data_IF_707744380612
#
_entry.id   IF_707744380612
#
_cell.length_a   1.000
_cell.length_b   1.000
_cell.length_c   1.000
_cell.angle_alpha   90.00
_cell.angle_beta   90.00
_cell.angle_gamma   90.00
#
_symmetry.space_group_name_H-M   'P 1'
#
loop_
_entity.id
_entity.type
_entity.pdbx_description
1 polymer ?
#
# COMPACT_ATOMS: atom_id res chain seq x y z
N UNK A 1 -5.51 4.19 26.02
CA UNK A 1 -6.60 3.34 25.40
C UNK A 1 -8.00 4.12 25.25
N UNK A 2 -8.99 4.28 24.21
CA UNK A 2 -10.01 5.19 24.46
C UNK A 2 -11.27 5.22 25.25
N UNK A 3 -11.80 5.51 26.51
CA UNK A 3 -12.42 5.34 27.16
C UNK A 3 -13.84 5.25 26.58
N UNK A 4 -14.20 5.46 25.58
CA UNK A 4 -15.53 5.41 25.04
C UNK A 4 -15.85 4.47 24.06
N UNK A 5 -14.82 3.31 24.01
CA UNK A 5 -15.33 2.45 23.39
C UNK A 5 -16.45 1.32 24.00
N UNK A 6 -16.53 1.42 25.49
CA UNK A 6 -17.66 1.03 26.62
C UNK A 6 -19.12 1.50 26.18
N UNK A 7 -19.01 2.89 25.51
CA UNK A 7 -20.11 3.92 25.51
C UNK A 7 -20.92 3.74 23.84
N UNK A 8 -20.18 3.23 23.35
CA UNK A 8 -20.77 2.85 21.85
C UNK A 8 -21.94 1.28 22.02
N UNK A 9 -22.69 1.63 20.93
CA UNK A 9 -23.63 0.23 20.81
C UNK A 9 -23.23 -0.71 20.05
N UNK A 10 -23.65 -2.41 20.27
CA UNK A 10 -23.26 -3.08 19.79
C UNK A 10 -23.00 -3.44 18.65
N UNK A 11 -23.93 -2.43 17.47
CA UNK A 11 -24.03 -1.95 16.09
C UNK A 11 -22.72 -1.33 16.35
N UNK A 12 -22.64 -0.02 16.63
CA UNK A 12 -22.02 0.99 16.25
C UNK A 12 -20.59 0.26 16.63
N UNK A 13 -20.19 -0.38 17.63
CA UNK A 13 -19.06 -1.23 17.86
C UNK A 13 -18.51 -2.03 16.90
N UNK A 14 -19.37 -3.08 15.94
CA UNK A 14 -19.70 -4.31 15.75
C UNK A 14 -19.14 -3.30 13.85
N UNK A 15 -19.81 -2.62 13.29
CA UNK A 15 -19.73 -1.79 12.00
C UNK A 15 -19.27 -0.28 11.63
N UNK A 16 -19.14 0.41 12.65
CA UNK A 16 -18.26 1.75 12.13
C UNK A 16 -16.86 1.98 13.02
N UNK A 17 -16.62 1.31 13.92
CA UNK A 17 -15.29 1.41 14.10
C UNK A 17 -14.08 0.78 14.39
N UNK A 18 -14.80 -0.54 13.93
CA UNK A 18 -13.90 -2.04 14.38
C UNK A 18 -13.43 -2.73 13.46
N UNK A 19 -14.60 -2.61 12.48
CA UNK A 19 -13.94 -3.40 11.06
C UNK A 19 -14.18 -4.98 11.35
N UNK A 20 -14.75 -5.49 12.38
CA UNK A 20 -14.13 -7.24 13.10
C UNK A 20 -15.10 -7.80 12.48
N UNK A 21 -16.59 -7.48 11.93
CA UNK A 21 -17.46 -8.14 11.15
C UNK A 21 -16.84 -8.62 9.75
N UNK A 22 -15.59 -7.94 9.16
CA UNK A 22 -14.79 -7.93 8.15
C UNK A 22 -14.07 -9.17 8.02
N UNK A 23 -13.47 -9.37 9.12
CA UNK A 23 -12.64 -10.08 9.24
C UNK A 23 -13.14 -11.36 10.14
N UNK A 24 -13.71 -11.37 10.69
CA UNK A 24 -14.78 -12.78 11.07
C UNK A 24 -15.59 -13.43 9.96
N UNK A 25 -15.68 -12.57 8.72
CA UNK A 25 -16.38 -12.90 7.95
C UNK A 25 -15.29 -13.67 7.15
N UNK A 26 -14.42 -12.85 6.30
CA UNK A 26 -13.23 -13.71 5.98
C UNK A 26 -12.65 -14.67 6.87
N UNK A 27 -12.05 -15.12 8.21
CA UNK A 27 -11.88 -16.04 8.73
C UNK A 27 -12.55 -17.50 8.54
N UNK A 28 -14.35 -17.03 8.99
CA UNK A 28 -14.77 -18.01 8.66
C UNK A 28 -15.08 -18.31 6.97
N UNK A 29 -15.03 -17.44 6.17
CA UNK A 29 -14.83 -18.45 4.33
C UNK A 29 -13.58 -18.94 4.57
N UNK A 30 -12.20 -18.61 5.30
CA UNK A 30 -11.36 -19.32 4.75
C UNK A 30 -11.37 -20.50 5.67
N UNK A 31 -11.69 -20.69 6.71
CA UNK A 31 -11.83 -22.05 7.78
C UNK A 31 -12.88 -22.86 6.69
N UNK A 32 -14.40 -22.51 5.84
CA UNK A 32 -14.96 -22.95 5.30
C UNK A 32 -14.20 -23.56 4.03
N UNK A 33 -13.32 -22.72 3.47
CA UNK A 33 -12.77 -23.56 2.03
C UNK A 33 -11.50 -24.19 2.40
N UNK A 34 -11.12 -24.59 3.35
CA UNK A 34 -9.92 -25.40 3.80
C UNK A 34 -10.18 -25.93 5.20
N UNK A 35 -11.37 -26.46 5.29
CA UNK A 35 -11.98 -27.19 6.51
C UNK A 35 -10.53 -28.19 6.94
N UNK A 36 -10.73 -29.15 5.69
CA UNK A 36 -9.63 -30.60 6.71
C UNK A 36 -8.43 -30.13 7.07
N UNK A 37 -7.82 -28.83 6.49
CA UNK A 37 -6.06 -28.53 7.14
C UNK A 37 -6.25 -27.54 8.24
N UNK A 38 -7.52 -26.84 8.80
CA UNK A 38 -7.91 -25.77 9.49
C UNK A 38 -8.20 -26.09 10.68
N UNK A 39 -8.99 -27.24 10.77
CA UNK A 39 -9.62 -28.52 11.95
C UNK A 39 -9.16 -29.04 12.81
N UNK A 40 -7.93 -29.68 11.93
CA UNK A 40 -7.08 -30.66 11.76
C UNK A 40 -6.53 -30.41 13.96
N UNK A 41 -6.20 -28.85 14.40
CA UNK A 41 -5.96 -28.48 15.36
C UNK A 41 -6.87 -28.12 16.48
N UNK A 42 -8.14 -27.91 16.06
CA UNK A 42 -9.33 -27.81 16.32
C UNK A 42 -9.56 -25.72 16.12
N UNK A 43 -11.14 -26.09 15.68
CA UNK A 43 -11.51 -24.15 15.39
C UNK A 43 -11.44 -23.27 16.04
N UNK A 44 -11.26 -23.52 17.26
CA UNK A 44 -10.90 -22.07 18.57
C UNK A 44 -9.30 -22.23 18.44
N UNK A 45 -8.54 -22.58 17.80
CA UNK A 45 -6.97 -22.77 17.80
C UNK A 45 -6.80 -21.57 16.34
N UNK A 46 -7.63 -22.35 15.07
CA UNK A 46 -7.56 -21.86 14.09
C UNK A 46 -7.84 -19.76 14.03
N UNK A 47 -9.20 -19.85 15.05
CA UNK A 47 -9.69 -18.41 15.15
C UNK A 47 -8.57 -17.76 15.94
N UNK A 48 -8.20 -18.33 17.05
CA UNK A 48 -7.05 -17.52 17.80
C UNK A 48 -5.74 -17.38 16.88
N UNK A 49 -5.27 -17.96 16.05
CA UNK A 49 -4.28 -17.94 15.43
C UNK A 49 -4.48 -16.61 14.34
N UNK A 50 -5.83 -16.86 13.80
CA UNK A 50 -5.78 -15.92 12.44
C UNK A 50 -6.09 -14.25 13.07
N UNK A 51 -6.92 -14.09 14.48
CA UNK A 51 -6.90 -12.85 14.87
C UNK A 51 -5.44 -12.37 15.71
N UNK A 52 -4.76 -13.15 15.87
CA UNK A 52 -3.56 -12.97 16.38
C UNK A 52 -2.62 -12.40 15.12
N UNK A 53 -2.84 -13.23 14.01
CA UNK A 53 -2.24 -12.56 12.64
C UNK A 53 -2.78 -11.12 12.43
N UNK A 54 -4.13 -10.83 12.46
CA UNK A 54 -4.36 -9.61 11.91
C UNK A 54 -4.19 -8.57 13.31
N UNK A 55 -3.90 -8.61 14.28
CA UNK A 55 -3.63 -7.89 15.65
C UNK A 55 -1.65 -7.39 15.14
N UNK A 56 -1.27 -8.17 14.80
CA UNK A 56 -0.19 -8.61 14.50
C UNK A 56 0.43 -7.92 12.71
N UNK A 57 -0.85 -7.90 12.33
CA UNK A 57 -0.58 -7.19 10.81
C UNK A 57 0.09 -8.34 9.69
N UNK A 58 -0.19 -9.29 9.44
CA UNK A 58 0.15 -10.33 9.03
C UNK A 58 -0.77 -10.98 8.23
N UNK A 59 -1.90 -10.48 8.37
CA UNK A 59 -2.91 -11.13 7.69
C UNK A 59 -3.34 -10.75 6.44
N UNK A 60 -2.30 -9.49 5.55
CA UNK A 60 -2.87 -9.38 4.36
C UNK A 60 -1.66 -10.15 3.43
N UNK A 61 -0.82 -10.30 3.65
CA UNK A 61 0.35 -11.47 3.22
C UNK A 61 -0.49 -12.28 1.93
N UNK A 62 -0.48 -11.96 0.92
CA UNK A 62 -0.45 -13.02 -0.60
C UNK A 62 -2.10 -12.87 -0.55
N UNK A 63 -2.61 -11.59 0.03
CA UNK A 63 -4.14 -11.09 -0.07
C UNK A 63 -4.09 -10.81 -1.37
N UNK A 64 -5.75 -10.96 -2.26
CA UNK A 64 -6.05 -9.98 -2.62
C UNK A 64 -5.97 -8.18 -2.66
N UNK A 65 -6.16 -7.31 -3.92
CA UNK A 65 -6.33 -6.17 -3.77
C UNK A 65 -7.05 -5.33 -2.97
N UNK A 66 -8.48 -5.68 -2.92
CA UNK A 66 -9.86 -5.83 -2.56
C UNK A 66 -9.78 -5.74 -0.97
N UNK A 67 -9.37 -6.77 -0.63
CA UNK A 67 -8.77 -7.62 1.02
C UNK A 67 -7.84 -6.53 1.55
N UNK A 68 -7.03 -5.98 1.22
CA UNK A 68 -5.98 -5.17 1.37
C UNK A 68 -6.24 -3.71 2.10
N UNK A 69 -7.17 -3.26 0.67
CA UNK A 69 -7.44 -2.16 0.49
C UNK A 69 -9.14 -1.64 1.53
N UNK A 70 -9.41 -2.50 2.24
CA UNK A 70 -11.17 -2.71 2.72
C UNK A 70 -11.11 -2.07 4.15
N UNK A 71 -10.23 -1.87 4.99
CA UNK A 71 -9.86 -1.13 6.23
C UNK A 71 -8.23 -0.30 6.30
N UNK A 72 -8.77 0.54 6.87
CA UNK A 72 -7.42 0.99 6.91
C UNK A 72 -6.52 0.42 7.97
N UNK A 73 -6.76 -0.22 9.05
CA UNK A 73 -5.51 -1.37 9.38
C UNK A 73 -5.13 -2.39 8.71
N UNK A 74 -5.61 -2.54 7.07
CA UNK A 74 -5.05 -3.59 6.12
C UNK A 74 -4.32 -2.78 5.61
N UNK A 75 -4.71 -1.48 5.25
CA UNK A 75 -3.63 -0.72 4.48
C UNK A 75 -2.51 -0.40 5.12
N UNK A 76 -2.34 0.16 6.49
CA UNK A 76 -1.41 0.09 7.45
C UNK A 76 -0.46 -1.32 7.47
N UNK A 77 -1.39 -2.79 7.61
CA UNK A 77 -0.18 -3.22 7.84
C UNK A 77 0.28 -3.73 6.47
N UNK A 78 -0.66 -3.78 5.53
CA UNK A 78 0.30 -3.78 4.00
C UNK A 78 1.17 -3.14 3.95
N UNK A 79 1.29 -1.58 4.13
CA UNK A 79 2.76 -0.71 3.67
C UNK A 79 3.64 -1.22 4.79
N UNK A 80 3.24 -1.41 5.98
CA UNK A 80 4.16 -1.80 6.96
C UNK A 80 4.95 -3.19 6.38
N UNK A 81 4.40 -4.35 5.93
CA UNK A 81 5.00 -5.48 5.63
C UNK A 81 6.01 -5.37 4.29
N UNK A 82 5.28 -3.92 3.24
CA UNK A 82 6.36 -4.00 1.92
C UNK A 82 7.35 -3.39 2.65
N UNK A 83 6.96 -2.47 3.33
CA UNK A 83 8.88 -1.86 3.98
C UNK A 83 9.61 -2.55 4.49
N UNK A 84 8.92 -3.69 5.57
CA UNK A 84 9.87 -4.93 6.37
C UNK A 84 10.54 -5.59 4.98
N UNK A 85 10.18 -5.90 3.73
CA UNK A 85 10.05 -6.94 3.33
C UNK A 85 11.16 -6.72 2.34
N UNK A 86 11.06 -5.29 1.91
CA UNK A 86 12.22 -4.44 0.90
C UNK A 86 13.02 -3.28 1.28
N UNK A 87 12.75 -2.86 2.80
CA UNK A 87 14.06 -2.09 3.14
C UNK A 87 15.30 -1.81 2.97
N UNK A 88 16.18 -3.45 2.68
CA UNK A 88 17.01 -3.35 1.96
C UNK A 88 17.68 -2.70 1.12
N UNK A 89 16.27 -2.84 0.06
CA UNK A 89 16.93 -1.49 -0.91
C UNK A 89 16.74 -0.33 -0.93
N UNK A 90 16.51 0.12 -0.11
CA UNK A 90 16.82 1.24 0.32
C UNK A 90 18.05 1.83 1.22
N UNK A 91 17.85 1.01 2.31
CA UNK A 91 19.79 0.85 2.58
C UNK A 91 20.83 0.58 1.87
N UNK A 92 20.72 0.34 0.27
CA UNK A 92 21.50 -0.28 -0.65
C UNK A 92 21.93 1.14 -1.19
N UNK A 93 20.73 2.17 -1.10
CA UNK A 93 20.93 3.55 -1.98
C UNK A 93 20.44 2.68 -3.20
N UNK A 94 19.77 1.47 -3.61
CA UNK A 94 19.12 1.35 -4.98
C UNK A 94 17.92 2.59 -5.23
N UNK A 95 18.10 3.03 -6.30
CA UNK A 95 16.88 3.34 -7.16
C UNK A 95 15.87 2.35 -8.22
N UNK A 96 14.77 2.81 -7.78
CA UNK A 96 14.06 1.72 -8.88
C UNK A 96 12.69 2.30 -9.40
N UNK A 97 12.71 2.20 -10.87
CA UNK A 97 11.19 2.99 -11.32
C UNK A 97 10.45 2.04 -10.93
N UNK A 98 9.13 2.93 -11.40
CA UNK A 98 7.63 2.40 -10.56
C UNK A 98 7.17 1.13 -11.33
N UNK A 99 7.69 0.55 -12.57
CA UNK A 99 7.27 -1.19 -12.63
C UNK A 99 8.06 -1.95 -12.02
N UNK A 100 9.39 -1.76 -11.49
CA UNK A 100 10.29 -2.34 -10.07
C UNK A 100 8.93 -2.37 -9.17
N UNK A 101 8.82 -1.21 -8.61
CA UNK A 101 7.56 -1.28 -7.62
C UNK A 101 6.26 -2.00 -7.35
N UNK A 102 5.91 -1.98 -8.62
CA UNK A 102 4.96 -2.75 -8.97
C UNK A 102 4.95 -4.08 -9.10
N UNK A 103 6.52 -4.83 -9.91
CA UNK A 103 6.76 -6.10 -9.40
C UNK A 103 6.74 -6.33 -7.65
N UNK A 104 7.52 -5.51 -7.03
CA UNK A 104 7.58 -5.89 -6.00
C UNK A 104 6.41 -6.00 -4.78
N UNK A 105 5.34 -5.27 -5.23
CA UNK A 105 3.83 -5.48 -4.89
C UNK A 105 3.40 -6.21 -4.93
N UNK A 106 3.71 -6.85 -6.27
CA UNK A 106 3.01 -8.32 -6.90
C UNK A 106 3.18 -9.14 -6.24
N UNK A 107 4.51 -9.43 -5.72
CA UNK A 107 5.21 -10.27 -4.70
C UNK A 107 4.25 -10.85 -3.49
N UNK A 108 3.62 -9.33 -3.14
CA UNK A 108 2.96 -9.37 -1.68
C UNK A 108 1.24 -9.71 -1.97
N UNK A 109 0.91 -9.07 -3.16
CA UNK A 109 -0.56 -8.87 -3.64
C UNK A 109 -0.38 -9.09 -4.71
N UNK A 110 -0.64 -10.39 -5.52
CA UNK A 110 -1.02 -10.54 -7.50
C UNK A 110 -1.33 -9.82 -7.73
N UNK A 111 -2.74 -9.46 -7.48
CA UNK A 111 -3.71 -8.77 -8.55
C UNK A 111 -2.91 -6.92 -8.13
N UNK A 112 -2.22 -6.55 -7.49
CA UNK A 112 -1.86 -4.96 -7.06
C UNK A 112 -1.97 -4.57 -8.38
N UNK A 113 -2.83 -3.36 -8.17
CA UNK A 113 -2.69 -2.40 -9.32
C UNK A 113 -1.85 -1.03 -9.65
N UNK A 114 -1.62 -1.26 -11.27
CA UNK A 114 -0.44 -0.56 -11.78
C UNK A 114 -0.92 0.19 -11.34
N UNK A 115 -2.09 1.41 -11.52
CA UNK A 115 -2.72 2.55 -11.72
C UNK A 115 -2.27 3.29 -9.85
N UNK A 116 -2.57 2.44 -9.14
CA UNK A 116 -1.85 2.98 -7.76
C UNK A 116 -0.35 3.24 -7.63
N UNK A 117 0.81 2.30 -7.67
CA UNK A 117 1.62 3.02 -8.29
C UNK A 117 2.19 4.11 -9.28
N UNK A 118 1.35 4.15 -10.06
CA UNK A 118 1.88 5.54 -11.24
C UNK A 118 1.18 6.65 -10.68
N UNK A 119 -0.21 6.13 -9.99
CA UNK A 119 -0.24 7.66 -9.31
C UNK A 119 0.77 7.96 -8.07
N UNK A 120 1.40 7.22 -7.38
CA UNK A 120 1.90 7.31 -6.11
C UNK A 120 3.63 7.98 -7.11
N UNK A 121 4.06 7.46 -8.26
CA UNK A 121 5.07 7.99 -8.84
C UNK A 121 4.78 9.39 -9.54
N UNK A 122 3.73 9.94 -9.40
CA UNK A 122 3.05 11.54 -10.06
C UNK A 122 3.24 12.29 -8.99
N UNK A 123 3.03 12.01 -7.77
CA UNK A 123 3.73 12.54 -6.43
C UNK A 123 5.29 12.85 -6.02
N UNK A 124 5.84 11.92 -6.42
CA UNK A 124 7.52 11.82 -5.97
C UNK A 124 7.96 12.52 -7.17
N UNK A 125 7.46 12.11 -8.62
CA UNK A 125 8.09 12.41 -10.33
C UNK A 125 7.58 13.94 -10.27
N UNK A 126 8.29 15.18 -10.84
CA UNK A 126 7.69 15.93 -11.94
C UNK A 126 6.99 15.69 -13.12
N UNK A 127 6.08 16.06 -13.80
CA UNK A 127 5.95 15.86 -14.77
C UNK A 127 6.73 15.75 -15.75
N UNK A 128 6.46 14.92 -16.80
CA UNK A 128 7.47 14.18 -17.93
C UNK A 128 8.18 13.27 -17.14
N UNK A 129 8.45 12.74 -16.19
CA UNK A 129 9.64 11.54 -15.62
C UNK A 129 9.32 10.73 -14.98
N UNK A 130 7.85 10.22 -15.63
CA UNK A 130 7.28 8.41 -14.80
C UNK A 130 8.18 7.37 -14.79
N UNK A 131 9.13 6.91 -15.66
CA UNK A 131 9.97 6.29 -16.07
C UNK A 131 10.90 6.92 -15.18
N UNK A 132 11.31 7.72 -14.51
CA UNK A 132 12.69 8.13 -13.79
C UNK A 132 12.99 7.01 -12.44
N UNK A 133 13.53 6.36 -12.44
CA UNK A 133 13.97 5.97 -10.65
C UNK A 133 13.81 7.03 -9.87
N UNK A 134 13.25 6.39 -8.80
CA UNK A 134 13.03 6.99 -7.48
C UNK A 134 13.44 6.40 -6.23
N UNK A 135 13.89 6.83 -4.94
CA UNK A 135 14.50 6.11 -3.55
C UNK A 135 13.34 5.59 -3.64
N UNK A 136 13.50 4.51 -2.13
CA UNK A 136 12.50 3.98 -1.59
C UNK A 136 11.81 4.94 -0.37
N UNK A 137 12.64 5.40 0.09
CA UNK A 137 11.75 5.91 1.04
C UNK A 137 10.80 7.44 0.34
N UNK A 138 11.11 8.10 -0.80
CA UNK A 138 10.22 9.12 -1.01
C UNK A 138 8.83 8.25 -2.01
N UNK A 139 9.19 6.76 -2.64
CA UNK A 139 8.07 6.35 -2.98
C UNK A 139 7.41 5.40 -1.61
N UNK A 140 7.91 5.14 -0.61
CA UNK A 140 7.27 4.87 0.07
C UNK A 140 6.42 5.51 1.17
N UNK A 141 6.60 6.76 1.33
CA UNK A 141 6.17 8.01 2.05
C UNK A 141 4.56 8.05 1.27
N UNK A 142 5.17 8.45 -0.09
CA UNK A 142 4.36 8.93 -1.55
C UNK A 142 3.01 7.89 -1.22
N UNK A 143 3.59 6.38 -1.29
CA UNK A 143 2.36 5.38 -1.25
C UNK A 143 1.69 5.28 -0.32
N UNK A 144 2.42 5.61 1.01
CA UNK A 144 1.38 5.18 2.27
C UNK A 144 0.52 6.48 2.02
N UNK A 145 0.63 8.20 1.99
CA UNK A 145 -0.23 8.84 1.85
C UNK A 145 -1.33 8.41 0.19
N UNK A 146 -0.89 7.84 -1.06
CA UNK A 146 -1.82 7.71 -1.66
C UNK A 146 -2.96 6.91 -1.41
N UNK A 147 -2.27 5.74 -1.04
CA UNK A 147 -2.80 3.87 -0.70
C UNK A 147 -3.71 4.07 0.71
N UNK A 148 -3.30 4.61 1.55
CA UNK A 148 -3.62 4.93 2.91
C UNK A 148 -5.44 6.00 2.71
N UNK A 149 -4.90 6.97 2.20
CA UNK A 149 -5.83 7.97 2.09
C UNK A 149 -6.74 8.17 0.67
N UNK A 150 -6.96 7.14 -0.11
CA UNK A 150 -7.26 6.99 -1.83
C UNK A 150 -8.55 8.22 -1.64
N UNK A 151 -9.84 7.77 -0.79
CA UNK A 151 -11.00 7.85 -1.13
C UNK A 151 -10.87 9.38 -1.17
N UNK A 152 -10.10 9.82 0.08
CA UNK A 152 -9.92 11.32 0.51
C UNK A 152 -9.93 12.15 -0.45
N UNK A 153 -8.03 11.78 -0.96
CA UNK A 153 -7.14 11.94 -1.96
C UNK A 153 -8.53 12.40 -3.35
N UNK A 154 -8.80 11.39 -3.91
CA UNK A 154 -10.34 11.85 -4.92
C UNK A 154 -11.36 12.73 -4.92
N UNK A 155 -11.95 12.86 -3.06
CA UNK A 155 -13.01 13.57 -3.21
C UNK A 155 -11.49 15.32 -3.07
N UNK A 156 -10.83 15.45 -2.42
CA UNK A 156 -9.98 16.96 -2.77
C UNK A 156 -9.49 17.09 -3.94
N UNK A 157 -9.28 15.83 -4.91
CA UNK A 157 -8.87 15.93 -6.44
C UNK A 157 -10.12 16.51 -6.94
N UNK A 158 -11.23 16.42 -6.34
CA UNK A 158 -12.57 17.41 -7.18
C UNK A 158 -13.00 18.41 -7.24
N UNK A 159 -12.30 18.73 -5.46
CA UNK A 159 -12.28 20.08 -4.88
C UNK A 159 -11.50 21.19 -5.81
N UNK A 160 -10.00 20.59 -6.01
CA UNK A 160 -9.33 21.08 -6.32
C UNK A 160 -9.09 21.34 -8.36
N UNK A 161 -10.18 20.49 -8.92
CA UNK A 161 -10.58 20.63 -10.19
C UNK A 161 -11.60 21.82 -10.38
N UNK A 162 -12.45 22.00 -9.10
CA UNK A 162 -13.56 22.81 -9.02
C UNK A 162 -13.25 24.03 -9.25
N UNK A 163 -12.35 24.38 -8.19
CA UNK A 163 -11.09 25.54 -8.11
C UNK A 163 -10.76 25.86 -8.87
N UNK A 164 -10.11 25.49 -9.73
CA UNK A 164 -9.35 25.35 -10.70
C UNK A 164 -10.35 25.77 -12.37
N UNK A 165 -11.63 25.79 -11.91
CA UNK A 165 -12.43 25.93 -12.70
C UNK A 165 -13.15 27.50 -12.71
N UNK A 166 -13.20 27.61 -11.42
CA UNK A 166 -13.70 28.95 -10.75
C UNK A 166 -14.80 28.93 -10.33
N UNK A 167 -15.11 28.01 -9.77
CA UNK A 167 -16.28 27.28 -8.82
C UNK A 167 -15.81 27.82 -7.30
N UNK A 168 -15.65 28.62 -6.63
CA UNK A 168 -15.53 29.23 -5.39
C UNK A 168 -16.89 28.95 -4.42
N UNK A 169 -16.94 28.72 -3.28
CA UNK A 169 -17.78 28.44 -2.58
C UNK A 169 -18.85 29.93 -2.51
N UNK A 170 -18.54 30.91 -3.03
CA UNK A 170 -19.11 32.22 -2.85
C UNK A 170 -19.61 32.84 -4.40
N UNK A 171 -19.95 30.99 -5.41
CA UNK A 171 -20.10 31.74 -6.69
C UNK A 171 -21.50 31.87 -7.06
N UNK A 172 -22.25 32.68 -6.58
CA UNK A 172 -23.94 32.91 -7.24
C UNK A 172 -24.09 32.89 -8.61
N UNK A 173 -24.29 31.82 -8.72
CA UNK A 173 -24.40 31.33 -10.12
C UNK A 173 -25.72 31.93 -10.69
N UNK A 174 -26.13 33.54 -11.41
CA UNK A 174 -26.74 34.22 -11.91
C UNK A 174 -27.16 33.59 -13.02
N UNK A 175 -28.68 33.04 -13.25
CA UNK A 175 -29.25 33.06 -14.65
C UNK A 175 -29.02 33.75 -15.39
N UNK A 176 -27.80 33.76 -16.59
CA UNK A 176 -27.89 34.87 -17.48
C UNK A 176 -28.20 34.03 -18.72
N UNK A 177 -29.40 34.34 -19.48
CA UNK A 177 -29.89 33.96 -20.57
C UNK A 177 -28.63 34.38 -21.80
N UNK A 178 -27.95 34.11 -22.69
CA UNK A 178 -27.59 33.88 -24.13
C UNK A 178 -26.56 35.17 -24.04
N UNK A 179 -25.38 34.88 -24.27
CA UNK A 179 -24.70 35.17 -25.68
C UNK A 179 -23.11 34.61 -25.74
N UNK A 180 -22.76 33.84 -26.70
CA UNK A 180 -21.52 33.47 -27.10
C UNK A 180 -20.94 34.38 -27.56
N UNK A 181 -20.56 35.19 -27.40
CA UNK A 181 -19.37 36.00 -28.24
C UNK A 181 -18.00 35.43 -28.38
N UNK A 182 -17.13 35.04 -29.04
CA UNK A 182 -16.09 34.54 -29.39
C UNK A 182 -14.97 35.73 -28.78
N UNK A 183 -14.26 35.12 -28.47
CA UNK A 183 -12.51 35.98 -28.04
C UNK A 183 -11.85 34.72 -28.03
N UNK A 184 -11.39 34.84 -29.23
CA UNK A 184 -10.07 33.98 -29.78
C UNK A 184 -8.37 34.53 -29.18
N UNK A 185 -8.11 33.67 -29.16
CA UNK A 185 -6.32 32.82 -28.66
C UNK A 185 -5.77 34.48 -28.94
N UNK A 186 -5.16 34.50 -27.59
CA UNK A 186 -3.57 35.26 -27.92
C UNK A 186 -3.31 34.59 -25.96
N UNK A 187 -2.69 33.45 -25.81
CA UNK A 187 -1.61 32.75 -24.46
C UNK A 187 -1.26 31.47 -24.93
N UNK A 188 -0.50 31.67 -26.01
CA UNK A 188 0.07 30.07 -25.52
C UNK A 188 1.21 30.03 -24.74
N UNK A 189 1.74 31.24 -24.06
CA UNK A 189 3.15 31.41 -23.44
C UNK A 189 2.19 31.33 -21.82
N UNK A 190 0.81 31.39 -21.38
CA UNK A 190 -0.11 31.46 -19.86
C UNK A 190 -0.16 29.96 -19.34
N UNK A 191 -0.08 28.78 -20.01
CA UNK A 191 -0.72 27.94 -19.91
C UNK A 191 0.05 27.40 -18.32
N UNK A 192 0.98 27.76 -18.21
CA UNK A 192 2.16 27.28 -16.70
C UNK A 192 2.02 27.81 -15.80
N UNK A 193 1.23 28.82 -15.42
CA UNK A 193 0.92 29.93 -14.58
C UNK A 193 -0.38 29.52 -14.01
N UNK A 194 -1.47 28.58 -14.61
CA UNK A 194 -2.56 28.20 -14.23
C UNK A 194 -3.01 27.08 -13.61
N UNK A 195 -2.34 26.05 -13.40
CA UNK A 195 -2.52 25.05 -12.10
C UNK A 195 -2.04 25.38 -11.18
N UNK A 196 -2.74 26.13 -10.35
CA UNK A 196 -2.12 26.54 -8.92
C UNK A 196 -3.59 27.12 -8.16
N UNK A 197 -3.77 26.53 -7.36
CA UNK A 197 -5.62 27.31 -6.82
C UNK A 197 -4.64 28.09 -5.52
N UNK A 198 -5.47 28.75 -5.09
CA UNK A 198 -5.52 29.92 -3.87
C UNK A 198 -5.48 28.77 -2.50
N UNK A 199 -4.48 28.85 -1.49
CA UNK A 199 -4.30 27.91 -0.33
C UNK A 199 -4.71 27.92 0.76
N UNK A 200 -5.19 28.93 1.13
CA UNK A 200 -6.37 28.90 2.05
C UNK A 200 -8.07 28.72 1.92
N UNK A 201 -8.06 29.27 0.50
CA UNK A 201 -9.68 28.84 -0.07
C UNK A 201 -9.46 27.30 -0.32
N UNK A 202 -8.36 26.31 -0.26
CA UNK A 202 -8.16 25.15 -0.59
C UNK A 202 -8.46 24.65 0.63
N UNK A 203 -7.57 25.10 1.67
CA UNK A 203 -7.54 24.43 3.22
C UNK A 203 -8.96 24.56 3.87
N UNK A 204 -10.05 25.98 3.54
CA UNK A 204 -11.49 26.15 4.01
C UNK A 204 -12.10 24.96 3.33
N UNK A 205 -12.08 24.73 2.02
CA UNK A 205 -12.85 23.30 1.25
C UNK A 205 -12.49 21.95 1.85
N UNK A 206 -10.81 21.91 2.38
CA UNK A 206 -10.78 20.36 2.65
C UNK A 206 -11.35 20.71 4.23
N UNK A 207 -11.48 21.66 5.13
CA UNK A 207 -11.64 21.14 6.28
C UNK A 207 -13.16 20.89 6.37
N UNK A 208 -13.72 21.75 5.67
CA UNK A 208 -15.27 21.54 5.40
C UNK A 208 -15.88 19.93 5.26
N UNK A 209 -14.60 19.58 3.97
CA UNK A 209 -14.59 18.13 3.64
C UNK A 209 -14.35 17.08 4.85
N UNK A 210 -13.39 17.61 5.02
CA UNK A 210 -13.26 16.76 7.01
C UNK A 210 -14.13 16.32 8.23
N UNK A 211 -14.98 17.46 8.06
CA UNK A 211 -16.00 17.38 8.88
C UNK A 211 -17.05 16.38 8.97
N UNK A 212 -17.02 16.00 7.74
CA UNK A 212 -18.60 14.99 6.93
C UNK A 212 -17.67 13.96 6.90
N UNK A 213 -16.36 13.64 6.20
CA UNK A 213 -15.77 12.82 6.07
C UNK A 213 -15.68 11.38 6.50
N UNK A 214 -16.30 10.03 5.42
CA UNK A 214 -16.47 9.15 6.87
C UNK A 214 -15.17 8.48 6.80
N UNK A 215 -14.59 8.11 5.71
CA UNK A 215 -13.37 7.55 5.88
C UNK A 215 -11.95 8.09 6.40
N UNK A 216 -11.06 7.48 6.55
CA UNK A 216 -9.69 7.97 6.96
C UNK A 216 -9.33 9.52 6.06
N UNK A 217 -9.31 10.16 6.59
CA UNK A 217 -8.41 11.71 6.69
C UNK A 217 -7.00 12.09 7.42
N UNK A 218 -6.15 12.74 6.87
CA UNK A 218 -5.17 13.91 7.74
C UNK A 218 -5.91 14.60 8.94
N UNK A 219 -5.48 14.67 9.73
CA UNK A 219 -5.45 16.08 11.28
C UNK A 219 -6.35 17.14 10.08
N UNK A 220 -7.29 17.86 10.80
CA UNK A 220 -7.44 19.09 9.37
C UNK A 220 -6.51 19.90 10.38
N UNK A 221 -6.01 19.93 11.42
CA UNK A 221 -4.18 21.26 11.80
C UNK A 221 -3.26 20.63 10.86
N UNK A 222 -3.13 19.43 10.65
CA UNK A 222 -1.60 19.38 9.65
C UNK A 222 -2.17 19.68 8.30
N UNK A 223 -3.26 19.19 7.82
CA UNK A 223 -3.35 19.81 6.36
C UNK A 223 -3.45 21.41 6.11
N UNK A 224 -3.93 22.10 7.14
CA UNK A 224 -3.76 23.69 7.07
C UNK A 224 -2.28 24.12 7.10
N UNK A 225 -1.30 23.04 8.36
CA UNK A 225 0.20 23.38 8.47
C UNK A 225 0.35 23.41 7.22
N UNK A 226 0.50 22.78 6.46
CA UNK A 226 0.72 22.12 4.80
C UNK A 226 0.93 23.43 3.91
N UNK A 227 -0.52 23.96 3.73
CA UNK A 227 -0.89 25.24 2.93
C UNK A 227 -0.61 26.32 3.36
N UNK A 228 -0.63 26.42 4.79
CA UNK A 228 0.25 27.71 5.14
C UNK A 228 1.11 28.16 4.33
N UNK A 229 2.15 27.20 4.11
CA UNK A 229 3.49 27.49 3.48
C UNK A 229 3.25 28.36 2.23
N UNK A 230 2.84 28.56 1.57
CA UNK A 230 2.50 29.11 0.20
C UNK A 230 1.09 29.51 0.19
N UNK A 231 0.92 30.42 -0.65
CA UNK A 231 -0.06 31.77 -1.15
C UNK A 231 -0.80 30.58 -2.33
N UNK A 232 -0.24 30.01 -3.35
CA UNK A 232 -0.63 29.23 -4.06
C UNK A 232 0.07 27.62 -4.35
N UNK A 233 -1.33 26.87 -4.32
CA UNK A 233 -0.53 25.34 -4.39
C UNK A 233 -0.82 24.50 -5.65
N UNK A 234 0.18 23.54 -6.19
CA UNK A 234 -0.53 22.60 -7.47
C UNK A 234 -0.89 21.10 -6.54
N UNK A 235 -1.61 21.17 -7.15
CA UNK A 235 -2.03 19.51 -6.72
C UNK A 235 -1.01 18.42 -6.13
N UNK A 236 0.05 18.28 -6.96
CA UNK A 236 0.94 17.55 -6.65
C UNK A 236 2.28 17.65 -6.07
N UNK A 237 1.91 19.42 -5.59
CA UNK A 237 2.50 20.14 -4.84
C UNK A 237 1.65 19.87 -3.41
N UNK A 238 0.50 19.60 -3.05
CA UNK A 238 0.28 19.13 -2.07
C UNK A 238 0.40 18.24 -1.65
N UNK A 239 0.48 16.76 -2.42
CA UNK A 239 0.30 15.62 -1.92
C UNK A 239 1.44 15.32 -1.43
N UNK A 240 2.65 16.23 -2.26
CA UNK A 240 3.97 15.80 -2.25
C UNK A 240 4.68 16.60 -0.24
N UNK A 241 3.98 17.29 -0.39
CA UNK A 241 3.80 17.93 1.11
C UNK A 241 3.45 17.31 1.96
N UNK A 242 2.11 16.75 1.89
CA UNK A 242 1.51 15.54 2.76
C UNK A 242 2.61 14.15 2.68
N UNK A 243 2.86 13.98 1.81
CA UNK A 243 4.47 12.58 1.79
C UNK A 243 5.27 12.97 2.82
N UNK A 244 5.56 14.57 2.97
CA UNK A 244 6.88 14.91 3.46
C UNK A 244 6.50 15.56 4.93
N UNK A 245 5.20 15.29 5.52
CA UNK A 245 4.74 15.85 7.09
C UNK A 245 4.58 14.78 7.59
N UNK A 246 5.26 14.72 8.72
CA UNK A 246 5.67 14.27 9.57
C UNK A 246 4.93 13.61 10.48
N UNK A 247 4.27 14.83 10.93
CA UNK A 247 2.53 14.60 11.51
C UNK A 247 1.52 13.88 11.01
N UNK A 248 1.48 13.48 9.71
CA UNK A 248 0.57 13.00 8.64
C UNK A 248 1.23 11.29 8.67
N UNK A 249 2.30 11.26 8.87
CA UNK A 249 2.97 10.17 8.80
C UNK A 249 2.97 9.42 9.91
N UNK A 250 3.12 10.12 10.93
CA UNK A 250 3.05 9.30 12.80
C UNK A 250 1.23 8.61 12.97
N UNK A 251 0.19 9.91 12.49
CA UNK A 251 -0.55 9.57 12.73
C UNK A 251 -1.28 8.46 11.79
N UNK A 252 -0.78 7.70 10.58
CA UNK A 252 -0.80 6.45 10.02
C UNK A 252 -0.10 5.67 10.74
N UNK A 253 1.12 5.39 11.46
CA UNK A 253 1.46 4.89 12.17
C UNK A 253 2.02 3.29 11.76
N UNK A 254 1.96 3.27 9.84
CA UNK A 254 2.38 2.32 9.28
C UNK A 254 3.82 2.10 9.13
N UNK A 255 4.66 3.23 9.03
CA UNK A 255 6.00 3.36 9.16
C UNK A 255 6.48 4.25 10.48
N UNK A 256 8.04 3.63 10.81
CA UNK A 256 8.54 4.71 11.42
C UNK A 256 9.09 5.96 10.74
N UNK A 257 9.43 7.25 11.83
CA UNK A 257 9.86 8.50 11.55
C UNK A 257 11.33 7.81 10.45
N UNK A 258 11.28 9.09 9.74
CA UNK A 258 12.44 9.36 8.48
C UNK A 258 13.70 8.52 8.90
N UNK A 259 14.42 9.53 9.66
CA UNK A 259 15.46 8.58 10.43
C UNK A 259 15.44 7.50 11.05
N UNK A 260 14.90 6.84 11.29
CA UNK A 260 14.38 5.36 11.69
C UNK A 260 14.10 4.49 10.37
N UNK A 261 13.50 5.05 8.93
CA UNK A 261 13.02 3.99 7.97
C UNK A 261 14.08 3.39 7.79
N UNK A 262 15.63 3.35 7.92
CA UNK A 262 16.29 2.30 7.15
C UNK A 262 16.94 1.55 8.33
N UNK A 263 16.49 1.71 9.56
CA UNK A 263 17.34 0.91 10.68
C UNK A 263 16.03 -0.20 11.28
N UNK A 264 16.52 -1.19 11.36
CA UNK A 264 16.09 -2.69 11.77
C UNK A 264 17.21 -3.58 12.68
N UNK A 265 17.51 -3.76 13.58
CA UNK A 265 18.68 -4.47 13.89
C UNK A 265 18.34 -5.65 14.27
N UNK A 266 16.94 -6.16 14.43
CA UNK A 266 16.93 -6.96 14.90
C UNK A 266 17.17 -8.21 13.23
N UNK A 267 16.21 -7.42 12.12
CA UNK A 267 15.95 -8.22 10.88
C UNK A 267 17.55 -8.07 10.13
N UNK A 268 18.30 -6.91 10.39
CA UNK A 268 19.89 -6.49 10.06
C UNK A 268 20.32 -8.29 10.87
N UNK A 269 20.56 -8.25 11.64
CA UNK A 269 21.12 -9.19 12.76
C UNK A 269 20.89 -10.86 11.77
N UNK A 270 19.46 -10.99 11.78
CA UNK A 270 18.87 -12.15 11.07
C UNK A 270 19.43 -12.51 9.82
N UNK A 271 19.43 -11.32 9.13
CA UNK A 271 19.74 -11.03 7.49
C UNK A 271 21.39 -11.66 7.51
N UNK A 272 22.19 -10.87 8.52
CA UNK A 272 23.40 -11.18 8.74
C UNK A 272 23.45 -12.83 8.45
N UNK A 273 23.03 -13.17 9.69
CA UNK A 273 23.27 -14.70 9.90
C UNK A 273 22.96 -16.08 9.12
N UNK A 274 21.85 -15.70 8.34
CA UNK A 274 21.31 -16.41 6.95
C UNK A 274 22.41 -16.19 5.83
N UNK A 275 22.94 -15.15 5.41
CA UNK A 275 24.10 -15.09 4.45
C UNK A 275 25.03 -15.73 5.07
N UNK A 276 25.78 -16.06 6.80
CA UNK A 276 26.58 -16.39 6.94
C UNK A 276 26.80 -17.89 6.88
N UNK A 277 25.31 -18.46 7.20
CA UNK A 277 24.72 -19.86 6.39
C UNK A 277 24.64 -20.50 5.36
N UNK A 278 24.56 -19.39 4.13
CA UNK A 278 24.54 -19.83 2.88
C UNK A 278 26.18 -19.55 2.54
N UNK A 279 26.64 -18.87 2.76
CA UNK A 279 28.44 -18.95 2.54
C UNK A 279 28.95 -20.23 3.44
N UNK A 280 28.49 -20.43 4.28
CA UNK A 280 29.25 -21.49 5.11
C UNK A 280 28.51 -23.09 4.50
N UNK A 281 27.87 -23.31 3.62
CA UNK A 281 27.33 -24.69 3.05
C UNK A 281 28.33 -24.68 1.80
N UNK A 282 29.12 -25.62 1.69
CA UNK A 282 29.69 -26.21 1.03
C UNK A 282 28.95 -27.15 -0.46
N UNK A 283 29.14 -26.35 -1.44
CA UNK A 283 28.47 -27.57 -2.47
C UNK A 283 28.31 -29.08 -2.43
N UNK A 284 27.53 -29.71 -2.51
CA UNK A 284 27.63 -30.89 -2.36
C UNK A 284 27.68 -31.45 -3.57
N UNK A 285 28.72 -31.70 -3.12
CA UNK A 285 29.84 -32.69 -4.53
C UNK A 285 29.10 -34.37 -3.97
N UNK A 286 28.28 -34.71 -5.34
CA UNK A 286 28.07 -35.86 -4.71
C UNK A 286 29.49 -36.75 -5.41
N UNK A 287 29.74 -37.56 -4.11
CA UNK A 287 30.62 -39.10 -4.62
C UNK A 287 30.65 -39.52 -3.15
N UNK A 288 30.07 -40.99 -3.78
CA UNK A 288 29.42 -41.88 -2.75
C UNK A 288 30.38 -42.54 -1.71
N UNK A 289 30.02 -43.22 -0.69
CA UNK A 289 29.96 -44.39 0.02
C UNK A 289 28.81 -44.59 1.14
N UNK A 290 28.41 -45.25 1.45
CA UNK A 290 27.38 -45.70 2.52
C UNK A 290 27.59 -46.22 3.97
N UNK A 291 26.81 -45.51 5.00
CA UNK A 291 26.35 -46.46 5.97
C UNK A 291 25.73 -46.07 7.21
N UNK A 292 25.07 -46.43 7.84
CA UNK A 292 23.65 -45.75 8.14
C UNK A 292 24.06 -45.04 9.60
N UNK A 293 22.87 -43.36 9.65
CA UNK A 293 21.97 -43.48 10.74
C UNK A 293 21.11 -42.89 10.45
N UNK A 294 20.41 -43.11 11.93
CA UNK A 294 19.43 -43.27 12.18
C UNK A 294 18.24 -41.84 11.75
N UNK A 295 17.36 -42.08 11.26
CA UNK A 295 16.51 -40.49 11.27
C UNK A 295 15.91 -39.93 12.71
N UNK A 296 16.09 -39.21 13.03
CA UNK A 296 16.02 -38.16 14.29
C UNK A 296 15.07 -37.95 13.77
N UNK A 297 13.47 -37.71 14.37
CA UNK A 297 12.12 -37.56 14.31
C UNK A 297 12.36 -35.86 13.76
N UNK A 298 12.04 -35.35 12.83
CA UNK A 298 12.11 -33.87 11.75
C UNK A 298 10.84 -33.53 12.61
N UNK A 299 11.29 -33.08 14.23
CA UNK A 299 10.25 -31.88 14.91
C UNK A 299 9.71 -30.90 13.75
N UNK A 300 8.47 -31.24 12.93
CA UNK A 300 7.67 -29.98 12.44
C UNK A 300 7.59 -29.28 12.75
N UNK A 301 8.42 -27.75 12.26
CA UNK A 301 8.21 -26.66 12.99
C UNK A 301 6.54 -25.93 12.70
N UNK A 302 6.00 -25.95 13.79
CA UNK A 302 5.31 -25.22 14.31
C UNK A 302 3.83 -24.35 13.21
N UNK A 303 4.68 -23.55 12.12
CA UNK A 303 4.68 -22.24 11.88
C UNK A 303 4.80 -22.46 10.17
N UNK A 304 3.37 -23.62 10.02
CA UNK A 304 3.36 -23.22 8.82
C UNK A 304 1.99 -22.00 8.41
N UNK A 305 2.80 -20.94 7.45
CA UNK A 305 1.81 -19.74 7.19
C UNK A 305 0.29 -20.09 6.97
N UNK A 306 -0.33 -19.47 6.85
CA UNK A 306 -2.12 -19.61 6.93
C UNK A 306 -2.03 -19.69 5.31
N UNK A 307 -0.95 -18.87 4.66
CA UNK A 307 -1.57 -18.14 3.20
C UNK A 307 -0.82 -19.63 2.27
N UNK A 308 -1.81 -20.42 1.62
CA UNK A 308 -1.39 -20.84 -0.07
C UNK A 308 -1.19 -20.07 -0.71
N UNK A 309 0.12 -20.36 -1.58
CA UNK A 309 -0.16 -19.69 -2.96
C UNK A 309 -0.82 -20.69 -3.87
N UNK A 310 -1.83 -20.42 -4.49
CA UNK A 310 -2.65 -20.38 -5.75
C UNK A 310 -1.33 -20.98 -6.77
N UNK A 311 -1.31 -22.64 -6.91
CA UNK A 311 -0.20 -23.05 -7.54
C UNK A 311 -0.67 -22.91 -9.04
N UNK A 312 0.06 -21.93 -9.69
CA UNK A 312 -0.30 -21.53 -11.40
C UNK A 312 0.18 -23.04 -12.14
N UNK A 313 -0.97 -23.64 -12.54
CA UNK A 313 -0.75 -24.70 -13.09
C UNK A 313 -0.32 -24.41 -14.64
N UNK A 314 0.79 -24.23 -14.70
CA UNK A 314 1.45 -24.10 -16.52
C UNK A 314 1.47 -25.70 -17.36
N UNK A 315 0.26 -25.83 -17.30
CA UNK A 315 0.63 -26.96 -18.40
C UNK A 315 1.19 -26.37 -19.65
N UNK A 316 2.34 -27.54 -19.67
CA UNK A 316 3.64 -27.14 -20.97
C UNK A 316 2.85 -28.43 -21.15
N UNK A 317 2.42 -28.56 -22.55
CA UNK A 317 2.29 -29.73 -22.98
C UNK A 317 3.06 -30.06 -24.15
N UNK A 318 3.95 -31.36 -23.04
CA UNK A 318 5.14 -31.84 -24.39
C UNK A 318 4.46 -32.32 -25.67
N UNK A 319 5.54 -31.37 -26.78
CA UNK A 319 5.25 -32.18 -27.75
C UNK A 319 6.72 -33.02 -27.96
N UNK A 320 6.86 -33.88 -28.77
CA UNK A 320 8.06 -34.45 -28.91
C UNK A 320 7.63 -34.79 -29.85
N UNK A 321 8.58 -34.20 -31.17
CA UNK A 321 8.44 -34.09 -32.46
C UNK A 321 9.73 -34.64 -32.58
N UNK A 322 9.52 -36.80 -32.60
CA UNK A 322 11.05 -37.37 -33.70
C UNK A 322 11.30 -37.04 -34.92
N UNK A 323 12.58 -36.52 -34.65
CA UNK A 323 13.31 -36.41 -36.18
C UNK A 323 13.76 -37.56 -36.30
N UNK A 324 13.04 -38.58 -37.24
CA UNK A 324 14.27 -39.30 -37.55
C UNK A 324 14.94 -38.80 -38.89
N UNK A 325 16.51 -39.34 -39.05
CA UNK A 325 17.61 -39.03 -39.81
C UNK A 325 17.92 -39.90 -40.92
N UNK A 326 17.19 -40.41 -41.67
CA UNK A 326 17.81 -40.98 -42.29
C UNK A 326 19.05 -40.17 -44.04
N UNK A 327 20.15 -41.19 -43.66
CA UNK A 327 20.85 -41.07 -45.18
C UNK A 327 21.91 -40.03 -45.27
N UNK A 328 22.91 -40.57 -44.87
CA UNK A 328 24.44 -40.32 -46.18
C UNK A 328 25.85 -40.99 -45.10
#
# INVERSE_FOLDING_TARGET
>A
MNSDRFALSVDDYLAAETNVLLYLNDAVTQLLEHKEEYTQFGVGRYFAEYFNSVKNGNHVLFREFNYIKATPHNRASFIRIFWRSFRQIGKNGDLLAAMEYISLLQLLCPDFPTEMVQNTARIVLIDDAVDSPMSFSDFLYSFQIKFYFEEFLDSVSVIYQDLLSGKSPNTVIVPTSSSVEQLSSLAEDELEVQEAVDSAIFAECIEALCERFKHSHPSPSAVREILENSQRVSFYGFLMAMAKSENINQDIGALPNKSELLLDPEMDQELERLIAQISISPTSNSSGSATGLKELPKKASPRKSLHHRKRIEMESDGSTEETDSSEN
#
